data_IF_838935290215
#
_entry.id   IF_838935290215
#
_cell.length_a   1.000
_cell.length_b   1.000
_cell.length_c   1.000
_cell.angle_alpha   90.00
_cell.angle_beta   90.00
_cell.angle_gamma   90.00
#
_symmetry.space_group_name_H-M   'P 1'
#
loop_
_entity.id
_entity.type
_entity.pdbx_description
1 polymer ?
#
# COMPACT_ATOMS: atom_id res chain seq x y z
N UNK A 1 11.05 9.66 -8.64
CA UNK A 1 10.39 7.81 -8.39
C UNK A 1 11.96 7.43 -7.79
N UNK A 2 12.71 7.44 -8.12
CA UNK A 2 13.72 6.42 -7.09
C UNK A 2 14.52 6.35 -6.14
N UNK A 3 14.51 8.18 -5.46
CA UNK A 3 14.56 8.91 -4.33
C UNK A 3 13.29 8.33 -3.56
N UNK A 4 12.22 8.30 -3.71
CA UNK A 4 10.41 7.64 -2.98
C UNK A 4 10.82 6.26 -2.69
N UNK A 5 11.66 5.49 -3.88
CA UNK A 5 11.92 4.12 -3.13
C UNK A 5 12.90 3.66 -2.25
N UNK A 6 14.03 4.40 -2.45
CA UNK A 6 15.16 4.26 -1.58
C UNK A 6 14.93 4.79 -0.16
N UNK A 7 13.95 5.56 0.00
CA UNK A 7 13.51 6.11 1.51
C UNK A 7 12.70 5.32 1.67
N UNK A 8 11.25 4.56 1.57
CA UNK A 8 10.28 3.44 1.59
C UNK A 8 10.82 2.15 2.00
N UNK A 9 12.26 1.64 1.73
CA UNK A 9 12.28 0.30 1.05
C UNK A 9 12.42 -0.22 2.36
N UNK A 10 13.62 0.18 3.35
CA UNK A 10 13.51 -0.23 4.90
C UNK A 10 12.43 -0.54 5.36
N UNK A 11 10.80 0.17 5.09
CA UNK A 11 9.98 -0.20 6.08
C UNK A 11 9.10 -1.16 5.03
N UNK A 12 9.49 -1.30 3.79
CA UNK A 12 8.80 -2.12 2.82
C UNK A 12 9.26 -3.46 3.17
N UNK A 13 10.78 -3.53 3.54
CA UNK A 13 11.98 -4.74 3.82
C UNK A 13 11.38 -5.15 4.72
N UNK A 14 11.22 -4.33 5.55
CA UNK A 14 10.50 -4.94 7.26
C UNK A 14 9.30 -5.63 7.05
N UNK A 15 8.31 -5.17 6.38
CA UNK A 15 7.47 -5.36 6.27
C UNK A 15 7.16 -6.83 5.52
N UNK A 16 7.86 -6.78 4.49
CA UNK A 16 8.02 -8.16 3.47
C UNK A 16 8.55 -9.20 4.36
N UNK A 17 9.58 -9.08 5.63
CA UNK A 17 10.29 -10.26 5.87
C UNK A 17 9.52 -10.66 7.46
N UNK A 18 8.41 -9.71 8.15
CA UNK A 18 7.55 -9.65 9.37
C UNK A 18 6.52 -10.23 8.77
N UNK A 19 5.86 -10.16 6.90
CA UNK A 19 4.98 -10.86 6.95
C UNK A 19 5.56 -12.64 6.18
N UNK A 20 6.49 -12.76 5.76
CA UNK A 20 6.72 -14.11 5.62
C UNK A 20 6.87 -15.02 6.29
N UNK A 21 8.07 -14.47 7.60
CA UNK A 21 8.96 -14.97 9.08
C UNK A 21 7.93 -14.81 9.90
N UNK A 22 6.41 -15.01 10.27
CA UNK A 22 6.21 -14.86 11.68
C UNK A 22 6.85 -15.17 12.85
N UNK A 23 7.27 -16.49 13.01
CA UNK A 23 7.71 -17.40 14.05
C UNK A 23 9.09 -16.84 13.75
N UNK A 24 10.07 -16.06 13.08
CA UNK A 24 11.46 -15.34 13.31
C UNK A 24 11.38 -14.19 14.12
N UNK A 25 10.18 -13.39 13.97
CA UNK A 25 10.44 -12.23 14.39
C UNK A 25 9.37 -12.01 14.92
N UNK A 26 9.28 -11.25 16.25
CA UNK A 26 8.04 -11.05 16.65
C UNK A 26 7.22 -9.58 16.60
N UNK A 27 8.48 -8.80 16.36
CA UNK A 27 7.73 -7.36 16.39
C UNK A 27 8.76 -6.48 15.27
N UNK A 28 8.36 -5.58 14.32
CA UNK A 28 9.37 -4.76 13.51
C UNK A 28 10.37 -4.32 14.00
N UNK A 29 10.58 -3.64 15.15
CA UNK A 29 11.78 -3.40 15.96
C UNK A 29 12.55 -4.47 16.35
N UNK A 30 12.01 -5.71 16.70
CA UNK A 30 12.88 -7.07 16.32
C UNK A 30 13.73 -6.94 15.14
N UNK A 31 12.32 -7.55 14.03
CA UNK A 31 13.30 -7.13 13.01
C UNK A 31 14.28 -6.22 12.38
N UNK A 32 14.16 -5.80 12.75
CA UNK A 32 15.03 -4.09 12.61
C UNK A 32 16.45 -4.61 13.29
N UNK A 33 16.37 -4.86 14.21
CA UNK A 33 17.45 -5.04 15.07
C UNK A 33 18.21 -5.88 14.58
N UNK A 34 17.53 -7.09 14.54
CA UNK A 34 18.01 -9.03 14.26
C UNK A 34 18.79 -8.53 12.78
N UNK A 35 18.14 -7.91 11.59
CA UNK A 35 18.67 -7.66 10.49
C UNK A 35 19.82 -6.54 10.55
N UNK A 36 19.87 -5.58 11.38
CA UNK A 36 20.65 -4.52 11.66
C UNK A 36 22.11 -5.26 11.95
N UNK A 37 22.03 -6.65 13.14
CA UNK A 37 22.86 -7.01 13.73
C UNK A 37 23.63 -8.24 13.38
N UNK A 38 22.74 -8.73 12.23
CA UNK A 38 22.98 -9.75 11.42
C UNK A 38 23.80 -9.59 9.91
N UNK A 39 22.73 -8.66 9.26
CA UNK A 39 23.57 -7.95 7.88
C UNK A 39 23.88 -6.57 7.94
N UNK A 40 23.91 -6.04 8.61
CA UNK A 40 24.15 -4.59 8.92
C UNK A 40 23.26 -3.84 7.83
N UNK A 41 23.38 -2.70 7.44
CA UNK A 41 22.72 -1.36 6.78
C UNK A 41 22.73 -2.10 5.47
N UNK A 42 23.12 -2.91 5.09
CA UNK A 42 23.09 -3.74 3.02
C UNK A 42 22.37 -4.65 3.38
N UNK A 43 21.77 -5.47 4.40
CA UNK A 43 20.72 -6.08 4.76
C UNK A 43 19.47 -5.63 4.00
N UNK A 44 19.39 -4.32 4.62
CA UNK A 44 17.95 -3.79 4.32
C UNK A 44 17.58 -3.40 2.76
N UNK A 45 19.27 -3.60 2.10
CA UNK A 45 18.80 -3.34 0.51
C UNK A 45 18.96 -4.42 0.11
N UNK A 46 19.26 -5.72 0.14
CA UNK A 46 19.84 -6.98 -0.43
C UNK A 46 18.84 -7.60 -1.03
N UNK A 47 17.83 -7.32 -1.20
CA UNK A 47 17.08 -7.25 -2.31
C UNK A 47 16.67 -6.46 -3.29
N UNK A 48 16.66 -5.33 -3.15
CA UNK A 48 17.14 -4.07 -4.32
C UNK A 48 17.99 -4.37 -5.46
N UNK A 49 19.21 -4.28 -4.93
CA UNK A 49 19.92 -4.48 -6.00
C UNK A 49 19.76 -5.74 -7.18
N UNK A 50 19.45 -6.91 -6.55
CA UNK A 50 18.76 -7.49 -7.81
C UNK A 50 17.78 -7.53 -8.49
N UNK A 51 16.85 -7.01 -7.77
CA UNK A 51 15.63 -6.25 -7.99
C UNK A 51 15.70 -5.43 -9.42
N UNK A 52 16.74 -4.30 -9.22
CA UNK A 52 16.87 -3.13 -10.57
C UNK A 52 18.16 -3.62 -10.88
N UNK A 53 18.90 -4.18 -11.17
CA UNK A 53 20.02 -4.94 -11.67
C UNK A 53 18.87 -5.97 -12.61
N UNK A 54 18.13 -6.72 -12.33
CA UNK A 54 16.98 -7.40 -13.48
C UNK A 54 16.05 -6.57 -13.89
N UNK A 55 15.38 -5.10 -13.74
CA UNK A 55 14.95 -4.41 -14.35
C UNK A 55 15.58 -3.52 -15.15
N UNK A 56 16.81 -3.48 -14.89
CA UNK A 56 18.13 -2.36 -15.88
C UNK A 56 18.77 -3.50 -16.48
N UNK A 57 18.70 -4.84 -16.60
CA UNK A 57 19.29 -5.91 -17.51
C UNK A 57 18.33 -6.48 -18.43
N UNK A 58 16.68 -6.54 -17.77
CA UNK A 58 15.52 -6.42 -18.61
C UNK A 58 15.46 -5.42 -19.49
N UNK A 59 15.72 -3.51 -19.13
CA UNK A 59 16.02 -2.30 -20.02
C UNK A 59 16.77 -2.80 -21.02
N UNK A 60 17.89 -3.58 -20.78
CA UNK A 60 19.35 -3.80 -21.56
C UNK A 60 18.95 -4.98 -22.80
N UNK A 61 18.28 -6.09 -22.20
CA UNK A 61 18.61 -7.49 -22.66
C UNK A 61 17.40 -7.16 -23.97
N UNK A 62 16.19 -6.87 -22.74
CA UNK A 62 15.03 -7.09 -23.62
C UNK A 62 14.60 -5.11 -24.09
N UNK A 63 15.07 -5.04 -25.15
CA UNK A 63 14.28 -3.53 -25.47
C UNK A 63 13.31 -4.02 -26.51
N UNK A 64 12.21 -4.79 -25.46
CA UNK A 64 10.93 -4.32 -26.03
C UNK A 64 10.33 -3.31 -25.34
N UNK A 65 10.21 -2.86 -26.23
CA UNK A 65 9.19 -1.26 -25.83
C UNK A 65 7.85 -1.62 -24.77
N UNK A 66 7.74 -1.07 -24.19
CA UNK A 66 6.05 -1.50 -23.67
C UNK A 66 5.12 -1.61 -24.19
N UNK A 67 5.14 -1.19 -25.71
CA UNK A 67 4.11 -1.22 -26.96
C UNK A 67 4.59 -2.51 -27.39
N UNK A 68 6.15 -3.10 -27.58
CA UNK A 68 6.51 -4.45 -28.00
C UNK A 68 5.24 -6.01 -26.91
N UNK A 69 5.73 -5.45 -25.68
CA UNK A 69 5.23 -6.59 -25.01
C UNK A 69 3.39 -6.12 -25.19
N UNK A 70 2.91 -5.22 -25.09
CA UNK A 70 1.69 -4.95 -25.08
C UNK A 70 0.91 -6.00 -26.07
N UNK A 71 1.85 -5.46 -27.69
CA UNK A 71 1.58 -6.27 -28.67
C UNK A 71 1.07 -7.44 -28.48
N UNK A 72 2.12 -8.81 -28.25
CA UNK A 72 3.18 -9.77 -27.86
C UNK A 72 1.98 -10.12 -26.84
N UNK A 73 0.81 -9.94 -26.26
CA UNK A 73 0.09 -10.28 -24.97
C UNK A 73 -1.49 -10.05 -26.05
N UNK A 74 -1.29 -8.79 -26.77
CA UNK A 74 -2.60 -8.85 -27.50
C UNK A 74 -2.62 -10.13 -28.92
N UNK A 75 -1.27 -10.53 -29.33
CA UNK A 75 -1.35 -11.34 -30.54
C UNK A 75 -1.93 -12.92 -29.75
N UNK A 76 -1.30 -13.48 -28.59
CA UNK A 76 -0.94 -13.90 -27.83
C UNK A 76 -2.62 -14.71 -26.99
N UNK A 77 -2.99 -13.98 -26.24
CA UNK A 77 -3.75 -13.73 -25.17
C UNK A 77 -5.32 -12.96 -25.17
N UNK A 78 -5.16 -12.29 -26.87
CA UNK A 78 -6.42 -11.07 -27.02
C UNK A 78 -6.55 -10.07 -26.51
N UNK A 79 -7.70 -9.47 -26.41
CA UNK A 79 -7.47 -7.99 -25.43
C UNK A 79 -8.00 -8.99 -24.04
N UNK A 80 -8.58 -9.98 -24.18
CA UNK A 80 -9.32 -10.54 -22.66
C UNK A 80 -8.00 -10.69 -22.05
N UNK A 81 -6.29 -10.95 -22.41
CA UNK A 81 -5.45 -10.98 -21.84
C UNK A 81 -4.82 -9.37 -20.91
N UNK A 82 -4.65 -8.85 -21.45
CA UNK A 82 -4.99 -7.35 -21.39
C UNK A 82 -5.36 -6.90 -19.58
N UNK A 83 -6.63 -7.56 -19.87
CA UNK A 83 -7.58 -7.36 -18.56
C UNK A 83 -7.57 -8.61 -17.31
N UNK A 84 -6.63 -9.61 -17.88
CA UNK A 84 -6.72 -10.61 -17.02
C UNK A 84 -5.66 -10.51 -15.25
N UNK A 85 -6.59 -10.34 -14.60
CA UNK A 85 -6.51 -9.64 -13.45
C UNK A 85 -6.97 -8.33 -13.05
N UNK A 86 -7.33 -7.48 -13.37
CA UNK A 86 -8.53 -6.31 -13.27
C UNK A 86 -9.57 -6.87 -12.71
N UNK A 87 -9.84 -7.76 -12.59
CA UNK A 87 -11.34 -8.10 -11.89
C UNK A 87 -10.98 -8.59 -10.22
N UNK A 88 -9.51 -9.05 -10.00
CA UNK A 88 -9.25 -9.07 -8.94
C UNK A 88 -8.77 -8.53 -8.09
N UNK A 89 -8.29 -6.79 -9.38
CA UNK A 89 -7.93 -6.01 -8.58
C UNK A 89 -9.18 -5.11 -7.98
N UNK A 90 -10.62 -5.21 -8.80
CA UNK A 90 -11.19 -4.45 -8.29
C UNK A 90 -12.33 -5.16 -7.44
N UNK A 91 -11.93 -6.61 -7.04
CA UNK A 91 -12.78 -6.74 -5.96
C UNK A 91 -11.85 -6.61 -4.68
N UNK A 92 -10.51 -6.42 -4.64
CA UNK A 92 -9.88 -5.78 -3.33
C UNK A 92 -9.53 -4.45 -3.55
N UNK A 93 -9.96 -3.88 -4.63
CA UNK A 93 -9.83 -2.16 -4.27
C UNK A 93 -10.79 -1.53 -3.83
N UNK A 94 -12.28 -2.06 -4.36
CA UNK A 94 -13.24 -1.54 -4.02
C UNK A 94 -14.17 -1.81 -2.81
N UNK A 95 -13.72 -2.34 -1.96
CA UNK A 95 -13.71 -3.01 -0.23
C UNK A 95 -13.21 -1.65 0.61
N UNK A 96 -11.90 -1.80 0.05
CA UNK A 96 -10.89 -0.92 0.64
C UNK A 96 -11.10 0.51 0.17
N UNK A 97 -11.34 1.11 -0.68
CA UNK A 97 -12.06 2.08 -0.82
C UNK A 97 -13.32 2.97 -0.39
N UNK A 98 -14.41 1.61 -0.32
CA UNK A 98 -15.17 1.93 0.75
C UNK A 98 -15.36 2.08 1.93
N UNK A 99 -14.45 1.34 3.13
CA UNK A 99 -14.16 1.64 4.01
C UNK A 99 -12.88 2.75 4.37
N UNK A 100 -12.55 3.48 3.40
CA UNK A 100 -11.45 4.42 3.08
C UNK A 100 -12.67 5.81 3.38
N UNK A 101 -13.08 6.38 2.48
CA UNK A 101 -14.14 7.06 2.60
C UNK A 101 -14.89 7.04 3.83
N UNK A 102 -15.69 5.92 4.11
CA UNK A 102 -16.70 5.42 5.07
C UNK A 102 -16.09 5.81 6.51
N UNK A 103 -14.39 5.86 7.05
CA UNK A 103 -14.09 5.88 7.68
C UNK A 103 -13.05 7.67 7.44
N UNK A 104 -12.92 8.12 6.89
CA UNK A 104 -12.81 9.48 6.34
C UNK A 104 -14.19 10.51 6.94
N UNK A 105 -15.42 10.01 6.19
CA UNK A 105 -16.57 10.99 6.46
C UNK A 105 -17.14 10.42 7.92
N UNK A 106 -17.04 9.64 8.33
CA UNK A 106 -17.38 9.24 9.84
C UNK A 106 -16.33 10.31 10.95
N UNK A 107 -15.05 10.20 10.60
CA UNK A 107 -13.74 10.35 11.26
C UNK A 107 -14.12 12.20 10.96
N UNK A 108 -14.62 12.91 9.96
CA UNK A 108 -15.08 14.12 9.74
C UNK A 108 -15.88 14.29 10.55
N UNK A 109 -17.26 13.87 10.31
CA UNK A 109 -18.80 14.13 11.27
C UNK A 109 -18.70 13.98 12.72
N UNK A 110 -17.55 13.15 12.92
CA UNK A 110 -17.01 13.34 14.48
C UNK A 110 -16.34 14.50 15.00
N UNK A 111 -15.68 14.88 14.28
CA UNK A 111 -14.51 15.95 14.09
C UNK A 111 -15.15 17.37 13.81
N UNK A 112 -16.20 17.47 12.89
CA UNK A 112 -17.09 18.68 12.81
C UNK A 112 -17.97 18.48 13.99
N UNK A 113 -17.61 19.56 14.90
CA UNK A 113 -18.93 20.13 16.06
C UNK A 113 -19.31 20.57 15.14
N UNK A 114 -21.20 20.82 16.00
CA UNK A 114 -22.27 21.23 16.01
C UNK A 114 -22.51 22.97 14.65
N UNK A 115 -21.38 23.60 15.20
CA UNK A 115 -20.80 25.00 14.47
C UNK A 115 -20.67 25.31 12.88
N UNK A 116 -22.04 24.87 12.65
CA UNK A 116 -22.69 25.79 11.47
C UNK A 116 -21.85 26.17 10.11
N UNK A 117 -20.53 26.13 9.73
CA UNK A 117 -19.92 26.63 8.88
C UNK A 117 -18.57 25.99 8.48
N UNK A 118 -19.25 25.08 7.24
CA UNK A 118 -18.50 24.16 5.95
C UNK A 118 -17.09 24.46 5.61
N UNK A 119 -16.64 26.01 5.76
CA UNK A 119 -15.09 26.59 5.00
C UNK A 119 -13.99 26.69 6.27
N UNK A 120 -14.08 26.08 7.37
CA UNK A 120 -12.70 26.27 8.05
C UNK A 120 -12.70 24.95 9.04
N UNK A 121 -12.62 24.14 8.27
CA UNK A 121 -12.20 22.91 8.70
C UNK A 121 -10.74 22.93 9.00
N UNK A 122 -10.44 23.40 10.00
CA UNK A 122 -8.88 23.90 10.08
C UNK A 122 -8.36 22.61 10.03
N UNK A 123 -7.10 22.92 9.19
CA UNK A 123 -5.93 21.91 8.52
C UNK A 123 -5.55 20.61 9.23
N UNK A 124 -5.78 20.58 10.73
CA UNK A 124 -5.26 19.79 11.83
C UNK A 124 -6.42 18.78 11.64
N UNK A 125 -7.81 18.76 11.51
CA UNK A 125 -9.10 18.20 11.61
C UNK A 125 -9.18 17.57 10.46
N UNK A 126 -8.71 17.91 9.08
CA UNK A 126 -8.51 17.77 7.51
C UNK A 126 -6.88 16.45 7.53
N UNK A 127 -5.94 16.70 8.48
CA UNK A 127 -5.13 15.64 8.50
C UNK A 127 -5.23 14.62 9.06
N UNK A 128 -5.86 14.46 10.79
CA UNK A 128 -6.39 13.70 11.51
C UNK A 128 -7.38 12.78 10.66
N UNK A 129 -8.40 13.07 10.08
CA UNK A 129 -9.73 12.86 9.19
C UNK A 129 -8.93 11.68 7.83
N UNK A 130 -8.03 12.67 7.30
CA UNK A 130 -6.86 12.02 6.19
C UNK A 130 -6.50 10.56 6.90
N UNK A 131 -5.58 11.07 8.13
CA UNK A 131 -5.06 9.52 8.62
C UNK A 131 -5.86 8.41 9.32
N UNK A 132 -6.68 8.92 10.05
CA UNK A 132 -8.06 7.57 10.36
C UNK A 132 -8.34 6.75 9.38
N UNK A 133 -8.69 7.91 7.75
CA UNK A 133 -9.33 7.04 6.84
C UNK A 133 -8.10 5.86 6.18
N UNK A 134 -6.75 6.08 6.64
CA UNK A 134 -5.60 5.24 5.85
C UNK A 134 -5.93 4.02 7.35
N UNK A 135 -6.08 4.01 8.51
CA UNK A 135 -5.79 3.27 9.18
C UNK A 135 -7.68 2.60 9.42
N UNK A 136 -8.40 2.83 8.92
CA UNK A 136 -9.13 2.14 8.83
C UNK A 136 -9.64 1.15 7.45
N UNK A 137 -9.01 1.70 6.27
CA UNK A 137 -8.74 0.59 5.33
C UNK A 137 -7.95 -0.25 5.58
N UNK A 138 -6.64 -0.16 6.68
CA UNK A 138 -5.95 -0.92 6.64
C UNK A 138 -6.28 -1.91 7.31
N UNK A 139 -7.19 -1.40 8.88
CA UNK A 139 -7.28 -2.72 9.54
C UNK A 139 -8.52 -3.13 8.97
N UNK A 140 -8.84 -3.33 7.88
CA UNK A 140 -9.90 -4.31 7.25
C UNK A 140 -9.36 -4.88 6.23
N UNK A 141 -8.15 -4.00 5.36
CA UNK A 141 -7.31 -4.99 3.88
C UNK A 141 -6.13 -5.33 4.44
N UNK A 142 -5.40 -5.35 5.74
CA UNK A 142 -4.26 -6.14 6.13
C UNK A 142 -4.48 -7.36 5.90
N UNK A 143 -5.28 -8.10 6.58
CA UNK A 143 -5.13 -9.97 6.14
C UNK A 143 -5.67 -10.28 4.81
N UNK A 144 -5.97 -9.34 4.11
CA UNK A 144 -6.01 -9.81 2.59
C UNK A 144 -4.57 -9.81 2.31
N UNK A 145 -4.18 -8.27 1.92
CA UNK A 145 -2.78 -8.09 1.87
C UNK A 145 -1.70 -9.21 2.53
N UNK A 146 -1.63 -9.63 3.42
CA UNK A 146 -0.97 -10.49 3.84
C UNK A 146 -1.15 -12.04 3.49
N UNK A 147 -2.14 -12.73 3.38
CA UNK A 147 -2.47 -13.46 2.52
C UNK A 147 -1.96 -13.36 1.11
N UNK A 148 -2.50 -12.75 0.26
CA UNK A 148 -1.60 -12.41 -1.20
C UNK A 148 -0.18 -12.53 -1.21
N UNK A 149 0.47 -11.68 -0.25
CA UNK A 149 1.64 -11.81 -0.22
C UNK A 149 2.46 -13.31 0.30
N UNK A 150 1.55 -13.82 0.83
CA UNK A 150 2.67 -15.31 1.34
C UNK A 150 2.15 -15.70 -0.19
N UNK A 151 1.35 -15.75 -0.59
CA UNK A 151 0.70 -16.16 -2.01
C UNK A 151 1.42 -16.62 -2.91
N UNK A 152 2.39 -15.36 -2.94
CA UNK A 152 3.07 -14.74 -4.05
C UNK A 152 4.36 -15.34 -3.71
N UNK A 153 4.84 -15.15 -2.64
CA UNK A 153 6.66 -15.73 -1.93
C UNK A 153 6.41 -17.14 -2.08
N UNK A 154 5.30 -18.13 -1.39
CA UNK A 154 5.34 -19.74 -1.58
C UNK A 154 4.31 -19.70 -2.65
N UNK A 155 4.66 -20.44 -4.14
CA UNK A 155 4.07 -21.05 -5.32
C UNK A 155 3.46 -22.05 -5.04
N UNK A 156 2.03 -21.41 -4.54
CA UNK A 156 1.30 -23.03 -4.12
C UNK A 156 0.00 -22.93 -5.22
N UNK A 157 -0.73 -24.05 -5.41
CA UNK A 157 -1.56 -24.33 -5.80
C UNK A 157 -2.76 -24.43 -5.30
N UNK A 158 -3.06 -24.22 -4.23
CA UNK A 158 -4.19 -23.99 -3.47
C UNK A 158 -4.97 -22.51 -4.13
N UNK A 159 -5.99 -23.06 -3.93
CA UNK A 159 -7.35 -21.77 -4.04
C UNK A 159 -7.27 -20.79 -2.64
N UNK A 160 -7.12 -19.77 -2.53
CA UNK A 160 -7.01 -18.28 -1.72
C UNK A 160 -7.89 -19.14 -0.63
N UNK A 161 -8.54 -19.33 -0.30
CA UNK A 161 -9.80 -19.14 0.78
C UNK A 161 -9.40 -21.25 1.42
N UNK A 162 -8.81 -21.64 0.59
CA UNK A 162 -7.78 -22.38 1.53
C UNK A 162 -6.58 -23.00 2.09
N UNK A 163 -6.00 -21.79 1.58
CA UNK A 163 -4.95 -21.29 2.04
C UNK A 163 -5.05 -20.19 3.02
N UNK A 164 -6.04 -20.01 2.97
CA UNK A 164 -6.54 -18.61 4.28
C UNK A 164 -6.68 -20.13 5.22
N UNK A 165 -7.60 -20.58 5.38
CA UNK A 165 -7.86 -21.82 6.29
C UNK A 165 -6.41 -22.24 6.66
N UNK A 166 -5.93 -22.52 5.63
CA UNK A 166 -4.70 -23.38 6.20
C UNK A 166 -3.67 -22.29 7.19
N UNK A 167 -3.45 -21.38 6.89
CA UNK A 167 -2.93 -20.46 7.69
C UNK A 167 -3.38 -19.73 8.99
N UNK A 168 -4.81 -19.95 9.34
CA UNK A 168 -6.06 -20.01 10.59
C UNK A 168 -5.06 -21.23 11.51
N UNK A 169 -5.66 -22.08 10.61
CA UNK A 169 -5.60 -23.32 11.36
C UNK A 169 -3.95 -23.45 12.09
N UNK A 170 -2.90 -23.22 11.41
CA UNK A 170 -1.58 -23.71 11.96
C UNK A 170 -0.94 -22.56 12.47
N UNK A 171 -1.43 -21.15 12.00
CA UNK A 171 -0.55 -20.07 12.20
C UNK A 171 -1.30 -18.99 13.65
N UNK A 172 -2.44 -19.35 13.24
CA UNK A 172 -3.61 -18.03 14.52
C UNK A 172 -4.09 -17.44 13.61
N UNK A 173 -4.91 -16.58 14.06
CA UNK A 173 -5.63 -15.34 13.42
C UNK A 173 -4.82 -14.22 13.65
N UNK A 174 -4.07 -14.23 14.64
CA UNK A 174 -3.06 -12.81 14.89
C UNK A 174 -2.40 -12.86 13.98
N UNK A 175 -1.32 -13.85 13.36
CA UNK A 175 -0.43 -13.68 12.41
C UNK A 175 -0.91 -12.87 10.63
N UNK A 176 -2.08 -13.02 10.59
CA UNK A 176 -2.58 -12.02 9.33
C UNK A 176 -2.37 -10.38 9.87
N UNK A 177 -2.26 -9.89 11.11
CA UNK A 177 -1.78 -8.83 11.83
C UNK A 177 -0.32 -8.81 11.95
N UNK A 178 0.38 -9.63 11.58
CA UNK A 178 1.52 -9.60 12.07
C UNK A 178 2.64 -8.29 11.10
N UNK A 179 2.95 -7.07 11.08
CA UNK A 179 3.12 -5.78 10.50
C UNK A 179 2.17 -4.88 10.29
N UNK A 180 1.15 -5.19 11.17
CA UNK A 180 0.17 -3.92 10.58
C UNK A 180 0.62 -2.45 11.30
N UNK A 181 1.30 -2.85 12.80
CA UNK A 181 1.68 -1.49 13.23
C UNK A 181 2.74 -0.81 12.20
N UNK A 182 3.91 -0.72 11.87
CA UNK A 182 4.40 0.00 10.49
C UNK A 182 3.86 0.65 9.54
N UNK A 183 2.77 -0.66 8.99
CA UNK A 183 1.76 -0.11 8.22
C UNK A 183 0.94 0.95 8.66
N UNK A 184 0.54 0.88 9.45
CA UNK A 184 -0.57 1.89 10.04
C UNK A 184 0.28 3.45 10.48
N UNK A 185 1.29 3.34 10.97
CA UNK A 185 1.92 4.52 10.93
C UNK A 185 2.26 4.85 9.90
N UNK A 186 2.70 4.32 8.55
CA UNK A 186 3.38 4.90 7.40
C UNK A 186 2.01 5.67 7.07
N UNK A 187 0.71 4.59 6.71
CA UNK A 187 -0.23 5.33 6.13
C UNK A 187 -0.82 6.57 6.84
N UNK A 188 -0.69 6.75 8.02
CA UNK A 188 -1.52 8.00 8.85
C UNK A 188 -0.79 8.73 8.56
N UNK A 189 0.70 8.64 7.93
CA UNK A 189 1.27 10.06 7.85
C UNK A 189 1.36 10.80 6.01
N UNK A 190 1.06 9.29 5.73
CA UNK A 190 1.10 9.82 4.17
C UNK A 190 -0.22 10.23 3.62
N UNK A 191 -1.06 9.46 4.12
CA UNK A 191 -2.57 10.16 3.67
C UNK A 191 -2.85 11.26 4.41
N UNK A 192 -2.34 11.29 5.53
CA UNK A 192 -2.94 12.98 6.41
C UNK A 192 -2.08 14.06 5.44
N UNK A 193 -1.11 13.79 4.75
CA UNK A 193 -0.25 14.29 3.92
C UNK A 193 -0.96 14.94 2.75
N UNK A 194 -1.81 13.38 1.95
CA UNK A 194 -2.67 13.66 1.02
C UNK A 194 -3.82 14.55 0.69
N UNK A 195 -4.48 14.40 1.63
CA UNK A 195 -5.64 15.00 1.79
C UNK A 195 -5.36 16.90 2.26
N UNK A 196 -3.82 17.28 3.03
CA UNK A 196 -3.44 18.64 2.84
C UNK A 196 -2.91 19.21 1.87
N UNK A 197 -2.51 18.08 0.75
CA UNK A 197 -2.13 18.67 -0.36
C UNK A 197 -3.57 19.11 -1.23
N UNK A 198 -4.45 18.02 -1.40
CA UNK A 198 -5.35 17.86 -2.05
C UNK A 198 -6.00 19.47 -1.76
N UNK A 199 -6.42 19.92 -0.03
CA UNK A 199 -6.94 21.25 0.29
C UNK A 199 -6.28 22.36 -0.81
N UNK A 200 -5.19 22.67 -0.29
CA UNK A 200 -4.56 23.45 -0.61
C UNK A 200 -4.13 23.62 -2.40
N UNK A 201 -4.09 22.72 -2.93
CA UNK A 201 -4.47 22.43 -4.35
C UNK A 201 -6.04 22.87 -4.87
N UNK A 202 -6.95 22.66 -3.83
CA UNK A 202 -8.35 23.02 -4.57
C UNK A 202 -8.65 24.52 -4.61
N UNK A 203 -8.09 24.36 -2.91
CA UNK A 203 -8.32 26.66 -2.52
C UNK A 203 -7.19 26.86 -3.56
N UNK A 204 -5.89 26.96 -4.89
CA UNK A 204 -5.21 27.45 -4.79
C UNK A 204 -5.86 27.58 -6.84
N UNK A 205 -6.38 26.04 -7.10
CA UNK A 205 -7.27 26.25 -8.12
C UNK A 205 -8.20 27.16 -8.26
N UNK A 206 -9.19 27.55 -7.37
CA UNK A 206 -10.21 28.40 -6.96
C UNK A 206 -10.42 29.67 -6.94
N UNK A 207 -9.30 29.86 -6.39
CA UNK A 207 -8.42 31.51 -6.83
C UNK A 207 -7.92 31.70 -8.19
N UNK A 208 -7.46 30.67 -9.01
CA UNK A 208 -6.73 30.91 -10.29
C UNK A 208 -8.44 30.79 -11.31
N UNK A 209 -8.83 30.03 -11.16
CA UNK A 209 -10.19 30.16 -12.01
C UNK A 209 -10.93 31.35 -11.64
N UNK A 210 -10.66 31.74 -10.28
CA UNK A 210 -11.51 33.18 -9.93
C UNK A 210 -11.30 34.36 -10.45
N UNK A 211 -9.43 34.34 -10.52
CA UNK A 211 -8.55 35.53 -11.26
C UNK A 211 -8.63 35.44 -12.77
N UNK A 212 -9.11 34.59 -13.46
CA UNK A 212 -9.68 34.03 -15.38
C UNK A 212 -11.02 34.73 -15.27
N UNK A 213 -11.85 34.15 -14.65
CA UNK A 213 -12.98 35.33 -14.96
C UNK A 213 -13.46 36.29 -14.64
N UNK A 214 -12.75 37.47 -14.06
CA UNK A 214 -12.66 38.44 -13.61
C UNK A 214 -11.87 39.71 -13.95
#
# INVERSE_FOLDING_TARGET
AAASVYVGQPLDTIKVKLQIFPKVYKNSLDCFKKIYTSEGLTGLYKGTVPALAANAADCCFNFSTPFAMTAQILRTEGIRGLFRGLTSTWIREVPGYFFFFGGYELTRSLLMSKDGRKTDIGFVKIWISGGMAGITFWIIMYPCDVIKSRQQVFTTNKSFLNYTLTIIRNEGLVTLYSGLMPTLIRTFFATGALFITYEKVRLLLGLLLKSENG
#
